data_IF_498855387409
#
_entry.id   IF_498855387409
#
_cell.length_a   1.000
_cell.length_b   1.000
_cell.length_c   1.000
_cell.angle_alpha   90.00
_cell.angle_beta   90.00
_cell.angle_gamma   90.00
#
_symmetry.space_group_name_H-M   'P 1'
#
loop_
_entity.id
_entity.type
_entity.pdbx_description
1 polymer ?
#
# COMPACT_ATOMS: atom_id res chain seq x y z
N UNK A 1 5.23 65.29 -11.00
CA UNK A 1 4.50 64.09 -11.16
C UNK A 1 4.91 62.97 -12.34
N UNK A 2 5.57 63.31 -13.44
CA UNK A 2 6.59 62.64 -13.94
C UNK A 2 7.32 61.30 -13.30
N UNK A 3 7.98 61.70 -12.38
CA UNK A 3 9.06 60.72 -11.39
C UNK A 3 7.98 59.69 -10.42
N UNK A 4 6.94 60.75 -9.56
CA UNK A 4 6.81 59.50 -9.21
C UNK A 4 5.89 58.69 -9.49
N UNK A 5 5.44 58.78 -10.40
CA UNK A 5 4.27 57.83 -11.13
C UNK A 5 5.34 57.01 -11.87
N UNK A 6 6.59 57.17 -12.33
CA UNK A 6 8.07 56.49 -12.82
C UNK A 6 8.08 55.34 -11.90
N UNK A 7 8.81 55.79 -10.51
CA UNK A 7 9.24 55.57 -9.61
C UNK A 7 8.06 54.24 -8.85
N UNK A 8 6.95 54.63 -8.98
CA UNK A 8 5.69 53.61 -8.23
C UNK A 8 5.41 52.45 -9.16
N UNK A 9 5.32 52.47 -10.79
CA UNK A 9 5.61 51.70 -11.64
C UNK A 9 6.44 50.67 -12.03
N UNK A 10 8.08 51.08 -11.27
CA UNK A 10 8.78 50.34 -10.97
C UNK A 10 8.89 49.58 -9.62
N UNK A 11 7.90 49.78 -8.52
CA UNK A 11 7.44 49.29 -7.61
C UNK A 11 6.70 47.95 -8.21
N UNK A 12 5.43 48.42 -8.92
CA UNK A 12 5.37 47.32 -9.22
C UNK A 12 5.06 46.49 -10.60
N UNK A 13 6.82 46.87 -11.00
CA UNK A 13 7.54 46.15 -12.11
C UNK A 13 8.00 45.17 -11.09
N UNK A 14 8.45 45.43 -9.96
CA UNK A 14 9.31 44.86 -9.20
C UNK A 14 8.20 43.22 -8.39
N UNK A 15 7.58 44.03 -8.05
CA UNK A 15 6.46 43.37 -7.47
C UNK A 15 5.82 41.90 -8.21
N UNK A 16 5.34 42.31 -9.41
CA UNK A 16 4.50 41.57 -10.70
C UNK A 16 5.88 40.70 -11.07
N UNK A 17 7.39 40.78 -11.34
CA UNK A 17 7.96 40.00 -11.21
C UNK A 17 8.55 39.32 -10.32
N UNK A 18 7.87 39.56 -8.77
CA UNK A 18 8.62 38.89 -7.69
C UNK A 18 7.19 37.49 -7.66
N UNK A 19 5.76 38.06 -7.89
CA UNK A 19 4.73 37.57 -8.50
C UNK A 19 5.00 36.43 -9.44
N UNK A 20 5.53 37.00 -10.81
CA UNK A 20 5.67 35.68 -11.82
C UNK A 20 6.62 34.18 -11.53
N UNK A 21 7.70 34.82 -10.86
CA UNK A 21 8.91 33.98 -10.19
C UNK A 21 8.40 32.84 -8.90
N UNK A 22 7.15 33.52 -8.10
CA UNK A 22 6.58 32.36 -6.65
C UNK A 22 5.86 31.65 -7.56
N UNK A 23 5.25 32.29 -8.91
CA UNK A 23 4.23 31.20 -9.55
C UNK A 23 4.71 30.21 -10.42
N UNK A 24 6.27 30.31 -10.73
CA UNK A 24 6.83 29.37 -11.91
C UNK A 24 7.33 28.26 -10.33
N UNK A 25 8.09 29.18 -9.46
CA UNK A 25 8.84 27.98 -8.41
C UNK A 25 7.49 26.95 -7.59
N UNK A 26 6.69 27.66 -7.09
CA UNK A 26 5.66 26.98 -5.78
C UNK A 26 5.55 25.75 -6.49
N UNK A 27 4.87 25.69 -7.79
CA UNK A 27 4.53 24.67 -7.89
C UNK A 27 5.37 23.53 -7.94
N UNK A 28 6.88 23.69 -8.41
CA UNK A 28 8.20 23.03 -8.55
C UNK A 28 8.46 22.25 -7.05
N UNK A 29 8.67 23.20 -6.11
CA UNK A 29 9.37 22.75 -4.94
C UNK A 29 8.14 21.92 -4.41
N UNK A 30 6.84 22.24 -4.40
CA UNK A 30 5.75 21.27 -4.12
C UNK A 30 5.59 20.07 -4.66
N UNK A 31 6.00 19.82 -5.71
CA UNK A 31 6.40 18.53 -6.20
C UNK A 31 7.21 17.79 -5.79
N UNK A 32 8.75 18.39 -5.45
CA UNK A 32 9.72 18.02 -4.87
C UNK A 32 9.29 17.65 -3.59
N UNK A 33 8.73 18.26 -2.95
CA UNK A 33 8.58 17.81 -1.60
C UNK A 33 7.44 16.82 -1.53
N UNK A 34 6.43 17.04 -2.41
CA UNK A 34 4.97 15.99 -2.83
C UNK A 34 5.78 14.66 -2.65
N UNK A 35 6.80 14.44 -3.70
CA UNK A 35 7.07 13.16 -4.15
C UNK A 35 7.96 12.59 -3.12
N UNK A 36 9.00 13.66 -2.80
CA UNK A 36 10.08 13.06 -1.46
C UNK A 36 8.95 12.38 0.08
N UNK A 37 7.92 13.33 0.27
CA UNK A 37 7.05 12.24 1.40
C UNK A 37 6.01 11.43 1.13
N UNK A 38 5.88 11.65 -0.12
CA UNK A 38 4.73 10.49 -0.65
C UNK A 38 5.25 8.99 -0.65
N UNK A 39 6.43 9.19 -1.62
CA UNK A 39 7.71 8.13 -1.37
C UNK A 39 7.95 7.11 0.09
N UNK A 40 8.25 7.96 1.16
CA UNK A 40 7.99 7.37 2.50
C UNK A 40 6.98 7.19 2.64
N UNK A 41 6.33 7.52 2.52
CA UNK A 41 4.69 7.02 3.27
C UNK A 41 3.98 6.05 2.61
N UNK A 42 4.41 5.65 0.98
CA UNK A 42 3.93 4.68 0.43
C UNK A 42 4.99 3.64 0.52
N UNK A 43 6.09 3.39 1.27
CA UNK A 43 7.18 2.53 1.62
C UNK A 43 6.37 2.00 2.92
N UNK A 44 5.73 2.38 3.74
CA UNK A 44 5.52 2.16 5.12
C UNK A 44 3.64 1.80 4.39
N UNK A 45 3.23 1.50 3.57
CA UNK A 45 1.40 1.15 2.90
C UNK A 45 2.28 0.13 2.51
N UNK A 46 3.00 -0.26 1.76
CA UNK A 46 3.72 -1.34 1.42
C UNK A 46 3.64 -2.30 2.25
N UNK A 47 5.12 -1.69 3.49
CA UNK A 47 5.43 -2.89 4.63
C UNK A 47 3.88 -3.37 5.45
N UNK A 48 2.68 -2.21 5.44
CA UNK A 48 1.60 -2.80 5.66
C UNK A 48 0.75 -3.72 5.03
N UNK A 49 0.81 -3.49 3.90
CA UNK A 49 0.01 -4.45 2.96
C UNK A 49 0.76 -6.01 2.95
N UNK A 50 1.87 -6.05 2.87
CA UNK A 50 2.76 -7.30 2.56
C UNK A 50 2.20 -8.08 3.61
N UNK A 51 2.37 -7.12 4.88
CA UNK A 51 1.98 -7.55 6.34
C UNK A 51 0.82 -8.10 6.51
N UNK A 52 -0.41 -7.22 6.04
CA UNK A 52 -1.50 -7.83 5.75
C UNK A 52 -2.17 -8.94 5.46
N UNK A 53 -1.08 -9.02 4.14
CA UNK A 53 -1.04 -10.59 3.01
C UNK A 53 -0.89 -11.48 3.69
N UNK A 54 0.49 -11.59 4.66
CA UNK A 54 0.78 -12.88 5.39
C UNK A 54 -0.18 -12.82 6.54
N UNK A 55 -0.71 -11.92 7.06
CA UNK A 55 -1.90 -11.87 8.12
C UNK A 55 -3.11 -12.82 7.40
N UNK A 56 -3.58 -12.59 6.70
CA UNK A 56 -4.50 -13.34 5.72
C UNK A 56 -4.14 -14.25 4.95
N UNK A 57 -2.95 -15.36 4.82
CA UNK A 57 -2.54 -15.99 4.32
C UNK A 57 -2.51 -17.13 5.20
N UNK A 58 -1.83 -16.63 6.74
CA UNK A 58 -1.67 -17.27 7.93
C UNK A 58 -2.69 -17.59 8.48
N UNK A 59 -3.92 -16.41 8.67
CA UNK A 59 -5.34 -16.85 9.80
C UNK A 59 -6.35 -16.52 8.98
N UNK A 60 -6.52 -16.30 7.88
CA UNK A 60 -7.39 -16.23 6.84
C UNK A 60 -8.71 -15.00 6.77
N UNK A 61 -8.24 -13.94 7.49
CA UNK A 61 -8.97 -13.02 7.58
C UNK A 61 -7.61 -11.55 7.70
N UNK A 62 -8.40 -10.27 7.48
CA UNK A 62 -7.25 -9.46 8.11
C UNK A 62 -7.56 -8.43 8.92
N UNK A 63 -6.59 -7.84 10.00
CA UNK A 63 -6.33 -7.06 11.12
C UNK A 63 -7.02 -5.75 10.73
N UNK A 64 -7.61 -5.05 11.68
CA UNK A 64 -7.85 -3.74 11.67
C UNK A 64 -7.39 -3.16 12.59
N UNK A 65 -6.45 -3.74 13.56
CA UNK A 65 -5.51 -3.05 14.70
C UNK A 65 -4.05 -3.98 14.68
N UNK A 66 -3.23 -2.28 14.71
CA UNK A 66 -2.00 -2.05 14.34
C UNK A 66 -1.29 -3.46 15.66
N UNK A 67 -1.73 -3.49 16.76
CA UNK A 67 -1.32 -3.97 17.88
C UNK A 67 -0.99 -5.45 17.72
N UNK A 68 -2.07 -5.39 16.61
CA UNK A 68 -2.21 -7.35 16.51
C UNK A 68 -1.44 -7.48 15.85
N UNK A 69 -1.32 -6.55 14.23
CA UNK A 69 -0.55 -6.77 13.40
C UNK A 69 1.29 -7.07 13.70
N UNK A 70 1.14 -5.89 14.64
CA UNK A 70 2.68 -6.41 15.23
C UNK A 70 3.30 -7.32 15.96
N UNK A 71 2.07 -7.95 17.03
CA UNK A 71 2.57 -9.37 17.52
C UNK A 71 2.18 -10.33 16.72
N UNK A 72 1.70 -10.30 15.41
CA UNK A 72 1.52 -11.24 14.25
C UNK A 72 2.65 -11.48 13.88
N UNK A 73 3.54 -10.34 13.12
CA UNK A 73 4.57 -10.65 12.43
C UNK A 73 5.64 -10.87 13.69
N UNK A 74 6.00 -10.21 15.11
CA UNK A 74 6.80 -11.39 15.83
C UNK A 74 6.59 -12.57 16.12
N UNK A 75 5.22 -13.28 16.40
CA UNK A 75 5.37 -14.88 17.13
C UNK A 75 4.78 -15.90 15.35
N UNK A 76 4.44 -14.91 14.25
CA UNK A 76 4.06 -15.76 13.51
C UNK A 76 5.20 -16.49 12.17
N UNK A 77 4.97 -17.62 11.63
CA UNK A 77 5.77 -18.17 10.63
C UNK A 77 5.46 -19.42 9.93
N UNK A 78 5.73 -18.97 8.05
CA UNK A 78 5.20 -19.58 7.39
C UNK A 78 5.24 -20.78 7.53
N UNK A 79 4.54 -21.77 6.44
CA UNK A 79 5.04 -22.36 6.91
C UNK A 79 5.39 -23.22 5.47
N UNK A 80 6.66 -23.58 4.96
CA UNK A 80 7.39 -24.18 3.80
C UNK A 80 6.20 -25.24 3.05
N UNK A 81 5.83 -25.29 2.34
CA UNK A 81 4.59 -26.39 2.06
C UNK A 81 5.18 -26.99 0.05
N UNK A 82 5.68 -28.03 0.16
CA UNK A 82 5.61 -28.74 -1.20
C UNK A 82 4.82 -29.60 -1.48
N UNK A 83 3.69 -28.86 -2.78
CA UNK A 83 2.52 -29.81 -3.22
C UNK A 83 3.27 -30.96 -4.19
N UNK A 84 2.40 -31.97 -3.95
CA UNK A 84 3.04 -33.33 -4.68
C UNK A 84 1.83 -33.53 -5.51
N UNK A 85 1.57 -33.67 -6.21
CA UNK A 85 0.33 -34.03 -7.38
C UNK A 85 0.41 -35.88 -6.99
N UNK A 86 0.03 -36.85 -6.58
CA UNK A 86 0.22 -38.10 -7.04
C UNK A 86 -0.92 -38.55 -7.62
N UNK A 87 -0.68 -40.18 -8.21
CA UNK A 87 -1.90 -40.46 -8.86
C UNK A 87 -1.43 -42.52 -8.21
N UNK A 88 -2.64 -42.96 -7.88
CA UNK A 88 -2.64 -44.27 -7.87
C UNK A 88 -4.17 -44.99 -7.88
N UNK A 89 -3.99 -46.70 -8.74
CA UNK A 89 -4.99 -47.10 -9.24
C UNK A 89 -6.78 -47.03 -8.29
N UNK A 90 -7.41 -46.64 -8.75
CA UNK A 90 -8.47 -46.76 -8.42
C UNK A 90 -9.28 -48.33 -7.86
N UNK A 91 -8.16 -48.74 -6.79
CA UNK A 91 -9.17 -50.34 -6.59
C UNK A 91 -10.49 -50.67 -6.58
N UNK A 92 -11.74 -49.77 -6.28
CA UNK A 92 -13.05 -50.21 -5.55
C UNK A 92 -13.51 -49.86 -7.49
N UNK A 93 -12.92 -48.59 -8.24
CA UNK A 93 -13.88 -48.52 -9.56
C UNK A 93 -13.50 -49.59 -10.32
N UNK A 94 -11.73 -49.80 -10.75
CA UNK A 94 -11.34 -50.65 -11.52
C UNK A 94 -12.13 -51.84 -11.00
N UNK A 95 -12.45 -52.88 -9.98
CA UNK A 95 -12.99 -54.20 -9.35
C UNK A 95 -14.37 -53.80 -9.79
N UNK A 96 -14.87 -52.51 -9.87
CA UNK A 96 -16.70 -52.52 -9.97
C UNK A 96 -16.65 -52.82 -11.19
N UNK A 97 -15.67 -52.31 -12.79
CA UNK A 97 -16.17 -52.35 -13.65
C UNK A 97 -15.56 -53.56 -14.33
N UNK A 98 -14.81 -54.64 -13.53
CA UNK A 98 -13.96 -55.92 -14.28
C UNK A 98 -12.65 -55.42 -14.60
N UNK A 99 -12.25 -54.28 -14.52
CA UNK A 99 -10.98 -53.72 -14.47
C UNK A 99 -9.78 -53.90 -14.10
N UNK A 100 -8.78 -54.30 -14.31
CA UNK A 100 -7.06 -54.89 -13.75
C UNK A 100 -6.91 -53.23 -13.30
N UNK A 101 -6.36 -52.52 -14.27
CA UNK A 101 -6.11 -51.12 -14.79
C UNK A 101 -7.19 -50.26 -15.15
N UNK A 102 -6.93 -49.07 -15.09
CA UNK A 102 -7.85 -47.99 -15.85
C UNK A 102 -7.95 -46.80 -14.95
N UNK A 103 -8.98 -46.57 -14.12
CA UNK A 103 -9.33 -45.93 -13.21
C UNK A 103 -8.06 -45.72 -12.32
N UNK A 104 -7.72 -44.03 -12.12
CA UNK A 104 -7.06 -43.49 -11.12
C UNK A 104 -7.61 -42.00 -10.23
N UNK A 105 -7.27 -42.50 -9.13
CA UNK A 105 -7.38 -41.53 -7.83
C UNK A 105 -5.60 -40.21 -7.93
N UNK A 106 -6.66 -39.34 -8.15
CA UNK A 106 -5.63 -38.12 -8.20
C UNK A 106 -5.74 -37.25 -6.82
N UNK A 107 -4.84 -37.43 -5.78
CA UNK A 107 -4.46 -36.63 -5.18
C UNK A 107 -3.51 -35.73 -4.51
N UNK A 108 -3.47 -34.73 -4.25
CA UNK A 108 -2.60 -33.57 -4.13
C UNK A 108 -2.00 -33.77 -2.46
N UNK A 109 -1.04 -34.20 -2.45
CA UNK A 109 -0.65 -34.20 -0.81
C UNK A 109 0.50 -32.74 -0.86
N UNK A 110 0.05 -32.14 0.48
CA UNK A 110 1.25 -31.01 0.82
C UNK A 110 1.89 -31.40 1.97
N UNK A 111 2.93 -31.79 1.53
CA UNK A 111 4.13 -32.01 2.78
C UNK A 111 4.80 -30.52 3.38
N UNK A 112 4.60 -30.50 4.68
CA UNK A 112 5.20 -28.87 5.24
C UNK A 112 7.13 -29.61 5.24
N UNK A 113 7.59 -28.75 4.75
CA UNK A 113 9.17 -28.93 4.89
C UNK A 113 9.34 -28.12 6.41
N UNK A 114 9.04 -27.18 6.70
CA UNK A 114 9.88 -26.59 8.01
C UNK A 114 8.75 -25.31 7.76
N UNK A 115 9.52 -24.23 8.84
CA UNK A 115 8.98 -23.10 8.95
C UNK A 115 9.52 -21.47 9.24
N UNK A 116 9.64 -20.87 8.27
CA UNK A 116 10.47 -19.81 8.25
C UNK A 116 9.22 -18.28 8.88
N UNK A 117 10.10 -17.58 9.71
CA UNK A 117 9.44 -16.63 10.65
C UNK A 117 8.73 -15.33 9.56
N UNK A 118 8.01 -14.76 10.27
CA UNK A 118 7.47 -13.38 9.15
C UNK A 118 8.28 -12.16 9.20
N UNK A 119 8.83 -12.34 10.32
CA UNK A 119 9.55 -10.74 10.45
C UNK A 119 10.99 -10.75 9.32
N UNK A 120 11.68 -12.43 9.58
CA UNK A 120 12.67 -12.59 8.68
C UNK A 120 12.42 -12.98 7.10
N UNK A 121 11.20 -13.21 6.75
CA UNK A 121 10.78 -13.23 5.67
C UNK A 121 10.61 -12.02 4.59
N UNK A 122 9.29 -10.87 5.62
CA UNK A 122 9.06 -9.77 5.11
C UNK A 122 10.19 -8.83 4.97
N UNK A 123 10.67 -8.46 6.65
CA UNK A 123 11.38 -6.88 6.76
C UNK A 123 12.84 -7.81 6.96
N UNK A 124 13.31 -9.19 6.34
CA UNK A 124 14.78 -9.62 6.67
C UNK A 124 16.04 -8.73 7.93
N UNK A 125 15.10 -8.89 9.27
CA UNK A 125 15.81 -8.63 10.35
C UNK A 125 15.80 -7.07 10.68
N UNK A 126 15.02 -6.13 9.94
CA UNK A 126 14.43 -4.97 10.36
C UNK A 126 13.37 -4.61 11.22
N UNK A 127 13.68 -3.62 12.28
CA UNK A 127 12.25 -3.53 13.18
C UNK A 127 11.17 -2.42 12.60
N UNK A 128 11.52 -2.01 11.54
CA UNK A 128 10.54 -1.12 10.81
C UNK A 128 8.94 -1.44 10.87
N UNK A 129 8.68 -2.79 11.01
CA UNK A 129 7.40 -2.97 11.02
C UNK A 129 6.60 -2.84 12.31
N UNK A 130 7.31 -2.04 13.76
CA UNK A 130 7.42 -1.46 14.48
C UNK A 130 6.53 -0.29 14.16
N UNK A 131 7.51 0.77 13.74
CA UNK A 131 6.80 2.06 13.51
C UNK A 131 6.16 2.26 12.11
N UNK A 132 5.85 1.59 11.58
CA UNK A 132 5.11 1.55 9.71
C UNK A 132 3.86 2.17 9.95
N UNK A 133 3.37 1.99 11.53
CA UNK A 133 1.82 3.11 11.21
C UNK A 133 1.81 4.48 11.66
N UNK A 134 3.56 4.86 12.04
CA UNK A 134 3.53 6.08 11.95
C UNK A 134 3.94 6.77 10.64
N UNK A 135 3.82 8.06 10.53
CA UNK A 135 3.85 8.74 9.46
C UNK A 135 5.33 9.26 9.28
N UNK A 136 5.82 9.08 8.50
CA UNK A 136 7.86 9.59 8.24
C UNK A 136 7.62 10.88 8.36
N UNK A 137 6.85 11.76 8.57
CA UNK A 137 7.38 13.26 7.92
C UNK A 137 7.12 14.02 9.16
N UNK A 138 8.33 14.97 9.23
CA UNK A 138 8.48 16.01 10.19
C UNK A 138 7.58 16.58 10.73
N UNK A 139 6.80 16.89 11.78
CA UNK A 139 5.62 17.68 12.67
C UNK A 139 4.45 17.24 12.46
N UNK A 140 4.36 15.95 11.88
CA UNK A 140 3.00 15.12 11.91
C UNK A 140 3.25 13.61 13.11
N UNK A 141 2.48 13.76 13.69
CA UNK A 141 2.03 12.65 14.78
C UNK A 141 0.88 11.70 14.54
N UNK A 142 -0.12 11.53 13.45
CA UNK A 142 -1.01 11.00 13.40
C UNK A 142 -0.36 9.47 12.64
N UNK A 143 -1.32 8.49 12.81
CA UNK A 143 -1.13 7.32 12.30
C UNK A 143 -1.91 6.93 11.22
N UNK A 144 -1.33 6.17 10.40
CA UNK A 144 -2.28 5.76 9.40
C UNK A 144 -3.51 4.81 9.88
N UNK A 145 -4.92 5.06 9.02
CA UNK A 145 -5.67 4.91 9.50
C UNK A 145 -6.00 2.95 8.69
N UNK A 146 -6.13 2.19 9.76
CA UNK A 146 -6.53 1.10 9.41
C UNK A 146 -7.98 -0.04 9.49
N UNK A 147 -8.43 -0.06 8.62
CA UNK A 147 -9.72 -0.55 8.87
C UNK A 147 -9.18 -2.28 7.70
N UNK A 148 -10.20 -3.06 8.63
CA UNK A 148 -10.60 -4.60 7.73
C UNK A 148 -12.01 -4.83 8.39
N UNK A 149 -12.34 -5.61 7.38
CA UNK A 149 -13.53 -6.10 7.23
C UNK A 149 -13.87 -7.49 6.17
N UNK A 150 -15.36 -7.73 6.17
CA UNK A 150 -15.36 -8.70 4.86
C UNK A 150 -16.67 -8.06 4.16
N UNK A 151 -16.35 -8.27 3.35
CA UNK A 151 -17.23 -7.83 1.78
C UNK A 151 -17.99 -9.11 1.35
N UNK A 152 -19.66 -8.96 1.50
CA UNK A 152 -20.15 -10.28 0.34
C UNK A 152 -20.20 -10.01 -1.08
N UNK A 153 -19.65 -10.60 -2.13
CA UNK A 153 -19.44 -10.43 -3.35
C UNK A 153 -19.93 -11.35 -4.29
N UNK A 154 -21.07 -11.51 -4.90
CA UNK A 154 -21.52 -12.74 -5.97
C UNK A 154 -21.80 -13.68 -4.88
N UNK A 155 -22.23 -13.84 -4.06
CA UNK A 155 -22.92 -14.60 -2.77
C UNK A 155 -21.55 -15.43 -2.31
N UNK A 156 -20.10 -14.48 -2.35
CA UNK A 156 -18.73 -15.38 -1.82
C UNK A 156 -18.64 -13.96 -0.61
N UNK A 157 -18.17 -14.57 0.44
CA UNK A 157 -17.75 -13.52 2.14
C UNK A 157 -15.80 -13.16 1.44
N UNK A 158 -15.91 -11.94 1.21
CA UNK A 158 -14.11 -12.08 0.78
C UNK A 158 -13.73 -10.77 2.06
N UNK A 159 -12.64 -10.85 3.11
CA UNK A 159 -11.80 -10.32 3.67
C UNK A 159 -11.24 -9.22 3.29
N UNK A 160 -11.56 -7.97 3.19
CA UNK A 160 -10.69 -6.79 2.97
C UNK A 160 -10.10 -6.10 4.08
N UNK A 161 -9.68 -5.27 3.61
CA UNK A 161 -8.71 -4.25 4.29
C UNK A 161 -8.68 -2.46 3.91
N UNK A 162 -7.99 -1.72 4.59
CA UNK A 162 -8.23 -0.51 4.19
C UNK A 162 -7.35 -0.09 5.16
N UNK A 163 -5.81 0.62 4.45
CA UNK A 163 -4.72 1.34 5.42
C UNK A 163 -4.82 3.27 4.20
N UNK A 164 -5.05 3.76 4.56
CA UNK A 164 -5.04 5.33 4.66
C UNK A 164 -4.75 6.37 5.21
N UNK A 165 -4.48 7.04 3.95
CA UNK A 165 -3.60 8.56 4.94
C UNK A 165 -4.17 9.64 4.46
N UNK A 166 -4.92 10.44 4.70
CA UNK A 166 -5.09 12.04 3.97
C UNK A 166 -4.14 12.42 3.44
N UNK A 167 -3.86 13.30 2.26
CA UNK A 167 -2.94 14.07 1.98
C UNK A 167 -2.60 15.50 2.45
N UNK A 168 -3.67 16.07 3.42
CA UNK A 168 -3.84 17.02 3.72
C UNK A 168 -3.16 17.65 4.67
N UNK A 169 -3.11 15.50 5.54
CA UNK A 169 -1.85 15.68 6.96
C UNK A 169 -0.16 15.67 6.25
N UNK A 170 -0.29 15.09 5.03
CA UNK A 170 1.08 14.84 4.54
C UNK A 170 2.11 15.81 3.84
N UNK A 171 1.12 17.11 3.85
CA UNK A 171 0.98 18.38 2.61
C UNK A 171 0.54 19.54 3.63
N UNK A 172 0.52 19.23 5.18
CA UNK A 172 0.12 20.19 5.81
C UNK A 172 0.55 21.81 5.74
N UNK A 173 1.74 21.76 5.50
CA UNK A 173 2.87 22.86 5.75
C UNK A 173 2.93 23.33 4.14
N UNK A 174 2.10 22.41 3.09
CA UNK A 174 2.38 23.45 1.69
C UNK A 174 1.29 24.13 1.50
N UNK A 175 1.31 24.53 0.55
CA UNK A 175 0.72 25.77 -0.29
C UNK A 175 -1.04 25.17 -0.71
N UNK A 176 -1.57 25.62 0.02
CA UNK A 176 -3.20 24.74 0.39
C UNK A 176 -3.90 25.06 -1.12
N UNK A 177 -3.68 25.88 -2.35
CA UNK A 177 -4.35 25.76 -3.41
C UNK A 177 -4.03 24.47 -4.08
N UNK A 178 -2.55 24.81 -3.96
CA UNK A 178 -1.69 23.53 -4.89
C UNK A 178 -2.50 22.13 -4.01
N UNK A 179 -2.26 22.11 -3.29
CA UNK A 179 -2.87 21.02 -2.04
C UNK A 179 -4.48 20.60 -2.45
N UNK A 180 -5.20 21.57 -2.63
CA UNK A 180 -6.56 21.64 -3.16
C UNK A 180 -7.10 20.88 -4.75
N UNK A 181 -5.71 21.81 -5.31
CA UNK A 181 -5.55 21.23 -6.71
C UNK A 181 -5.32 19.32 -7.11
N UNK A 182 -4.31 19.17 -5.82
CA UNK A 182 -3.38 17.40 -5.79
C UNK A 182 -4.89 16.64 -5.37
N UNK A 183 -6.15 17.32 -4.37
CA UNK A 183 -6.90 15.93 -3.90
C UNK A 183 -7.99 15.60 -5.21
N UNK A 184 -8.10 16.68 -5.68
CA UNK A 184 -8.91 16.32 -7.47
C UNK A 184 -8.00 16.01 -8.37
N UNK A 185 -6.64 15.73 -8.43
CA UNK A 185 -5.83 14.81 -9.15
C UNK A 185 -6.43 13.15 -9.38
N UNK A 186 -6.82 13.21 -10.59
CA UNK A 186 -7.32 11.82 -11.51
C UNK A 186 -6.18 11.78 -12.56
N UNK A 187 -5.14 10.90 -12.36
CA UNK A 187 -4.04 10.62 -13.41
C UNK A 187 -3.60 9.53 -13.29
N UNK A 188 -2.74 8.74 -14.55
CA UNK A 188 -2.25 7.46 -14.54
C UNK A 188 -0.66 7.65 -13.79
N UNK A 189 -0.12 9.07 -13.67
CA UNK A 189 0.86 9.64 -13.06
C UNK A 189 1.17 9.90 -11.77
N UNK A 190 -0.38 10.42 -11.23
CA UNK A 190 -0.87 10.77 -9.49
C UNK A 190 -1.25 9.89 -8.85
N UNK A 191 -1.36 10.20 -7.80
CA UNK A 191 -1.93 9.61 -6.60
C UNK A 191 -3.38 9.92 -6.75
N UNK A 192 -4.44 9.23 -6.87
CA UNK A 192 -5.66 9.49 -7.18
C UNK A 192 -6.52 9.47 -5.80
N UNK A 193 -7.17 10.58 -6.06
CA UNK A 193 -8.22 11.35 -4.85
C UNK A 193 -7.32 11.93 -3.62
N UNK A 194 -8.14 11.76 -2.76
CA UNK A 194 -8.15 13.06 -1.57
C UNK A 194 -7.08 12.45 -0.53
N UNK A 195 -6.93 10.81 -0.42
CA UNK A 195 -6.28 10.17 0.29
C UNK A 195 -5.05 9.11 -0.26
N UNK A 196 -3.96 9.06 0.14
CA UNK A 196 -3.09 7.60 -0.36
C UNK A 196 -3.53 6.32 0.45
N UNK A 197 -3.93 5.44 -0.45
CA UNK A 197 -4.69 4.19 0.38
C UNK A 197 -4.10 2.73 -0.34
N UNK A 198 -3.67 2.05 0.52
CA UNK A 198 -3.73 0.57 0.32
C UNK A 198 -4.90 -0.65 0.17
N UNK A 199 -5.72 -1.09 -0.25
CA UNK A 199 -6.63 -2.26 -0.31
C UNK A 199 -7.89 -0.97 -0.40
N UNK A 200 -9.22 -1.87 0.00
CA UNK A 200 -10.38 -1.28 -0.17
C UNK A 200 -11.08 -1.92 0.51
N UNK A 201 -12.34 -1.16 1.26
CA UNK A 201 -13.36 -1.82 1.92
C UNK A 201 -15.09 -1.88 1.08
N UNK A 202 -14.62 -1.52 -0.18
CA UNK A 202 -15.37 -1.52 -0.70
C UNK A 202 -15.00 -2.81 -2.24
N UNK A 203 -14.40 -3.01 -2.49
CA UNK A 203 -14.05 -3.98 -3.51
C UNK A 203 -12.63 -5.01 -3.03
N UNK A 204 -12.49 -6.21 -3.79
CA UNK A 204 -11.63 -7.19 -2.90
C UNK A 204 -10.09 -7.05 -4.09
N UNK A 205 -9.49 -5.75 -3.50
CA UNK A 205 -8.55 -4.96 -3.90
C UNK A 205 -7.62 -5.03 -3.07
N UNK A 206 -6.23 -5.69 -3.14
CA UNK A 206 -4.87 -4.98 -2.34
C UNK A 206 -3.81 -4.43 -2.62
N UNK A 207 -4.21 -3.38 -3.97
CA UNK A 207 -3.29 -2.37 -4.53
C UNK A 207 -3.54 -0.95 -3.86
N UNK A 208 -2.58 -0.68 -4.35
CA UNK A 208 -2.30 1.22 -3.78
C UNK A 208 -3.02 1.50 -4.87
N UNK A 209 -3.26 3.28 -4.59
CA UNK A 209 -4.09 4.03 -5.73
C UNK A 209 -2.60 5.04 -5.98
N UNK A 210 -1.61 4.66 -6.53
CA UNK A 210 -0.51 5.45 -6.31
C UNK A 210 0.24 4.83 -7.82
N UNK A 211 0.78 5.46 -8.78
CA UNK A 211 1.68 5.30 -10.19
C UNK A 211 2.78 3.90 -9.53
N UNK A 212 2.73 3.25 -10.47
CA UNK A 212 4.15 2.29 -10.33
C UNK A 212 5.85 2.84 -10.13
N UNK A 213 5.75 4.12 -10.68
CA UNK A 213 6.92 5.23 -10.10
C UNK A 213 7.34 4.99 -8.73
N UNK A 214 6.55 4.58 -7.81
CA UNK A 214 6.72 4.54 -6.45
C UNK A 214 6.93 3.24 -6.08
N UNK A 215 6.98 2.23 -6.87
CA UNK A 215 6.74 0.49 -6.80
C UNK A 215 8.30 0.21 -6.95
N UNK A 216 8.84 1.34 -8.17
CA UNK A 216 10.48 0.34 -8.64
C UNK A 216 11.28 1.19 -7.78
N UNK A 217 11.20 1.92 -6.91
CA UNK A 217 11.46 2.70 -5.88
C UNK A 217 12.45 1.04 -5.35
N UNK A 218 12.92 0.35 -5.65
CA UNK A 218 13.68 -0.75 -4.34
C UNK A 218 14.85 0.14 -3.67
N UNK A 219 14.77 0.44 -2.69
CA UNK A 219 15.63 0.73 -1.31
C UNK A 219 17.01 0.59 -2.31
N UNK A 220 17.36 1.67 -2.67
CA UNK A 220 19.04 1.70 -2.76
C UNK A 220 19.75 2.30 -1.66
#
# INVERSE_FOLDING_TARGET
MKLVIQLLLWIVIAFLGYQLYKSIQGPIEFNKVKQARYAKVIKNLKDIRDAELAFQEITGSFTGDFDSLVQFIDTAQFAIVQRRDTSFADVAKNKAFGLNEGYFIEKVLLDTLGFTPVKDSLFQGSDRYKTMMNIPVKGVDTKIQLKAGKLKKNDATYSVFEASISKDIILSDQDKDLLAQEKQVVSVDGVNGPTIKVGSMNEVNTSGNWPKIYDTAKDQ
#
